data_IF_964724834866
#
_entry.id   IF_964724834866
#
_cell.length_a   1.000
_cell.length_b   1.000
_cell.length_c   1.000
_cell.angle_alpha   90.00
_cell.angle_beta   90.00
_cell.angle_gamma   90.00
#
_symmetry.space_group_name_H-M   'P 1'
#
loop_
_entity.id
_entity.type
_entity.pdbx_description
1 polymer ?
#
# COMPACT_ATOMS: atom_id res chain seq x y z
N UNK A 1 19.47 -24.40 -28.02
CA UNK A 1 20.12 -23.91 -27.30
C UNK A 1 19.58 -22.68 -27.40
N UNK A 2 19.07 -21.98 -26.26
CA UNK A 2 18.53 -20.48 -26.53
C UNK A 2 19.62 -19.44 -26.19
N UNK A 3 20.14 -19.07 -27.04
CA UNK A 3 21.14 -17.62 -27.20
C UNK A 3 20.84 -17.03 -25.46
N UNK A 4 22.24 -16.44 -24.74
CA UNK A 4 22.07 -16.06 -23.69
C UNK A 4 21.52 -14.84 -23.98
N UNK A 5 20.69 -14.07 -22.73
CA UNK A 5 20.07 -12.60 -23.16
C UNK A 5 21.45 -11.79 -22.98
N UNK A 6 21.21 -10.80 -23.45
CA UNK A 6 22.34 -9.86 -24.03
C UNK A 6 22.48 -9.57 -22.64
N UNK A 7 23.62 -8.86 -21.63
CA UNK A 7 23.54 -7.88 -20.32
C UNK A 7 22.71 -6.59 -21.25
N UNK A 8 22.55 -6.52 -19.64
CA UNK A 8 21.58 -5.10 -19.57
C UNK A 8 22.49 -3.55 -19.96
N UNK A 9 22.17 -2.86 -20.62
CA UNK A 9 22.63 -1.82 -21.06
C UNK A 9 23.19 -0.68 -19.45
N UNK A 10 24.05 0.11 -19.48
CA UNK A 10 24.09 0.99 -18.40
C UNK A 10 22.77 1.96 -18.54
N UNK A 11 22.09 1.97 -19.44
CA UNK A 11 20.56 3.13 -19.64
C UNK A 11 19.81 2.22 -18.75
N UNK A 12 19.28 0.79 -19.41
CA UNK A 12 18.33 -0.23 -18.98
C UNK A 12 18.70 -0.14 -17.38
N UNK A 13 19.49 -0.23 -16.91
CA UNK A 13 19.87 -0.02 -15.72
C UNK A 13 19.52 1.11 -14.72
N UNK A 14 19.96 2.05 -15.57
CA UNK A 14 19.88 3.49 -14.66
C UNK A 14 18.31 3.75 -14.74
N UNK A 15 18.04 3.15 -16.07
CA UNK A 15 15.91 3.62 -15.86
C UNK A 15 15.54 2.77 -14.85
N UNK A 16 16.06 1.64 -15.29
CA UNK A 16 15.38 0.30 -13.84
C UNK A 16 15.53 0.73 -12.43
N UNK A 17 16.54 1.70 -12.31
CA UNK A 17 16.94 2.38 -10.62
C UNK A 17 15.98 3.51 -10.49
N UNK A 18 16.03 4.37 -11.77
CA UNK A 18 14.84 5.67 -11.46
C UNK A 18 13.61 5.68 -11.28
N UNK A 19 13.15 4.43 -12.28
CA UNK A 19 11.62 3.86 -12.22
C UNK A 19 11.03 3.35 -10.70
N UNK A 20 12.37 2.68 -10.01
CA UNK A 20 11.73 2.27 -8.31
C UNK A 20 11.90 3.31 -7.34
N UNK A 21 11.90 4.64 -7.46
CA UNK A 21 11.84 5.62 -6.41
C UNK A 21 10.58 6.34 -6.91
N UNK A 22 9.96 7.55 -5.53
CA UNK A 22 9.22 8.02 -5.30
C UNK A 22 8.96 9.36 -6.44
N UNK A 23 10.39 9.43 -6.03
CA UNK A 23 10.66 10.61 -7.79
C UNK A 23 10.02 10.39 -9.10
N UNK A 24 10.21 9.34 -9.33
CA UNK A 24 9.75 8.30 -10.65
C UNK A 24 8.47 8.96 -11.12
N UNK A 25 7.73 8.51 -9.92
CA UNK A 25 5.93 8.22 -9.78
C UNK A 25 5.69 9.53 -10.13
N UNK A 26 6.77 10.92 -8.97
CA UNK A 26 5.75 11.90 -9.54
C UNK A 26 6.22 12.65 -10.86
N UNK A 27 7.68 12.70 -11.44
CA UNK A 27 7.73 12.70 -12.75
C UNK A 27 7.40 12.67 -14.04
N UNK A 28 6.58 11.03 -13.60
CA UNK A 28 6.05 10.60 -15.20
C UNK A 28 4.76 10.85 -14.52
N UNK A 29 3.64 11.06 -13.50
CA UNK A 29 2.92 11.66 -13.16
C UNK A 29 2.30 13.25 -13.65
N UNK A 30 3.27 13.78 -12.95
CA UNK A 30 3.83 15.15 -13.86
C UNK A 30 3.49 15.69 -15.48
N UNK A 31 3.88 14.83 -15.65
CA UNK A 31 3.92 14.99 -17.55
C UNK A 31 2.74 14.49 -18.10
N UNK A 32 2.70 13.24 -17.33
CA UNK A 32 0.39 13.21 -17.78
C UNK A 32 -0.23 14.36 -17.09
N UNK A 33 0.47 14.63 -16.28
CA UNK A 33 -0.75 16.16 -15.66
C UNK A 33 -0.40 17.45 -16.72
N UNK A 34 0.83 17.58 -17.13
CA UNK A 34 0.61 18.53 -18.13
C UNK A 34 0.28 18.75 -19.58
N UNK A 35 0.00 16.88 -20.04
CA UNK A 35 -0.80 16.80 -21.29
C UNK A 35 -2.34 16.89 -20.98
N UNK A 36 -2.63 16.78 -19.90
CA UNK A 36 -4.41 17.13 -19.55
C UNK A 36 -4.55 18.30 -19.16
N UNK A 37 -3.10 19.60 -18.72
CA UNK A 37 -3.60 20.74 -18.77
C UNK A 37 -4.01 21.47 -20.58
N UNK A 38 -2.91 20.75 -21.44
CA UNK A 38 -3.06 21.35 -22.87
C UNK A 38 -4.01 20.32 -23.51
N UNK A 39 -5.05 19.40 -22.69
CA UNK A 39 -6.22 19.18 -23.49
C UNK A 39 -5.90 17.85 -24.31
N UNK A 40 -4.37 17.49 -24.29
CA UNK A 40 -4.03 16.10 -25.00
C UNK A 40 -4.27 14.78 -24.63
N UNK A 41 -4.74 14.25 -23.17
CA UNK A 41 -4.94 13.40 -22.80
C UNK A 41 -6.26 12.63 -23.64
N UNK A 42 -6.50 11.68 -23.55
CA UNK A 42 -7.33 10.84 -24.45
C UNK A 42 -8.76 10.47 -23.42
N UNK A 43 -8.53 10.13 -22.17
CA UNK A 43 -9.46 9.66 -21.44
C UNK A 43 -10.13 11.06 -20.36
N UNK A 44 -9.30 12.18 -19.67
CA UNK A 44 -9.59 12.78 -19.19
C UNK A 44 -9.23 14.29 -19.06
N UNK A 45 -10.50 15.50 -18.85
CA UNK A 45 -9.76 16.39 -18.44
C UNK A 45 -9.49 16.94 -16.97
N UNK A 46 -9.13 17.85 -16.65
CA UNK A 46 -8.85 18.57 -15.56
C UNK A 46 -9.39 20.23 -14.77
N UNK A 47 -10.78 19.82 -14.06
CA UNK A 47 -11.13 21.36 -14.02
C UNK A 47 -10.62 21.93 -12.68
N UNK A 48 -9.32 22.63 -12.51
CA UNK A 48 -8.77 23.11 -11.61
C UNK A 48 -9.53 23.98 -11.11
N UNK A 49 -10.64 24.59 -11.18
CA UNK A 49 -11.49 25.49 -10.41
C UNK A 49 -12.19 24.84 -9.52
N UNK A 50 -12.79 23.41 -9.29
CA UNK A 50 -13.24 22.39 -8.44
C UNK A 50 -12.08 22.00 -7.33
N UNK A 51 -10.89 22.09 -7.23
CA UNK A 51 -10.32 21.53 -6.72
C UNK A 51 -9.95 22.42 -4.86
N UNK A 52 -10.59 23.51 -5.02
CA UNK A 52 -10.82 24.81 -3.75
C UNK A 52 -11.80 24.11 -3.17
N UNK A 53 -13.45 23.99 -4.18
CA UNK A 53 -14.78 23.96 -3.36
C UNK A 53 -14.63 22.14 -2.62
N UNK A 54 -13.70 21.22 -3.47
CA UNK A 54 -13.08 20.05 -3.14
C UNK A 54 -12.42 19.68 -1.84
N UNK A 55 -11.21 20.56 -1.53
CA UNK A 55 -10.56 20.89 -0.20
C UNK A 55 -11.78 20.94 0.84
N UNK A 56 -12.06 21.83 0.78
CA UNK A 56 -13.13 22.40 1.94
C UNK A 56 -14.04 21.47 2.04
N UNK A 57 -14.43 20.32 1.17
CA UNK A 57 -15.53 18.65 1.40
C UNK A 57 -14.09 17.87 2.50
N UNK A 58 -13.13 18.13 1.73
CA UNK A 58 -12.45 17.25 2.30
C UNK A 58 -11.99 17.35 3.61
N UNK A 59 -11.98 19.06 3.72
CA UNK A 59 -11.74 19.97 5.44
C UNK A 59 -12.63 19.03 6.58
N UNK A 60 -14.36 19.52 5.60
CA UNK A 60 -14.99 19.32 6.84
C UNK A 60 -14.96 17.37 7.54
N UNK A 61 -14.83 16.79 5.99
CA UNK A 61 -14.84 14.86 6.93
C UNK A 61 -13.45 15.30 8.02
N UNK A 62 -12.63 15.48 7.56
CA UNK A 62 -11.13 15.54 8.31
C UNK A 62 -11.58 15.73 9.42
N UNK A 63 -12.32 17.71 9.90
CA UNK A 63 -12.83 17.73 11.02
C UNK A 63 -13.72 16.83 11.89
N UNK A 64 -14.60 16.17 11.36
CA UNK A 64 -15.70 15.93 11.68
C UNK A 64 -15.09 13.78 11.97
N UNK A 65 -14.14 13.63 11.75
CA UNK A 65 -13.51 12.63 12.27
C UNK A 65 -12.41 12.75 13.47
N UNK A 66 -11.91 13.44 13.01
CA UNK A 66 -10.52 14.23 13.85
C UNK A 66 -10.44 15.64 14.25
N UNK A 67 -11.25 15.68 15.47
CA UNK A 67 -11.57 17.47 16.16
C UNK A 67 -10.47 18.21 15.93
N UNK A 68 -9.61 17.61 16.91
CA UNK A 68 -7.77 18.44 16.71
C UNK A 68 -7.39 17.37 15.41
N UNK A 69 -7.20 18.06 14.27
CA UNK A 69 -6.23 18.01 13.20
C UNK A 69 -4.93 18.07 13.47
N UNK A 70 -4.05 18.24 14.45
CA UNK A 70 -3.19 18.01 14.88
C UNK A 70 -2.62 16.31 15.18
N UNK A 71 -3.49 15.70 16.24
CA UNK A 71 -3.96 14.54 16.38
C UNK A 71 -4.06 13.62 15.16
N UNK A 72 -4.21 14.21 14.03
CA UNK A 72 -4.25 12.55 12.51
C UNK A 72 -3.06 12.07 12.76
N UNK A 73 -3.44 10.24 12.89
CA UNK A 73 -2.32 9.67 12.49
C UNK A 73 -1.94 9.54 11.12
N UNK A 74 -0.47 9.05 10.86
CA UNK A 74 -0.58 8.63 9.39
C UNK A 74 -1.03 7.09 8.84
N UNK A 75 -1.17 7.63 7.99
CA UNK A 75 -2.26 6.74 6.89
C UNK A 75 -1.06 5.06 6.59
N UNK A 76 -1.60 4.14 7.99
CA UNK A 76 -0.79 2.88 8.02
C UNK A 76 -1.85 1.74 7.98
N UNK A 77 -0.98 0.76 7.63
CA UNK A 77 -2.10 -0.33 7.91
C UNK A 77 -2.18 -0.39 9.43
N UNK A 78 -2.15 -0.21 10.34
CA UNK A 78 -2.34 0.10 12.06
C UNK A 78 -3.49 0.79 12.10
N UNK A 79 -3.92 1.76 11.37
CA UNK A 79 -5.05 2.23 11.57
C UNK A 79 -6.21 1.27 11.39
N UNK A 80 -6.41 0.21 10.43
CA UNK A 80 -7.24 -0.75 9.85
C UNK A 80 -7.66 -1.36 11.20
N UNK A 81 -6.25 -1.83 11.95
CA UNK A 81 -6.13 -2.82 12.89
C UNK A 81 -7.29 -2.34 13.86
N UNK A 82 -7.60 -1.00 14.17
CA UNK A 82 -7.98 -0.39 15.04
C UNK A 82 -9.93 -0.04 15.04
N UNK A 83 -10.30 -0.84 13.57
CA UNK A 83 -11.62 -0.81 13.26
C UNK A 83 -12.55 -1.53 14.25
N UNK A 84 -14.17 -0.61 14.12
CA UNK A 84 -15.16 -1.49 15.33
C UNK A 84 -14.65 -0.62 16.67
N UNK A 85 -13.43 0.11 17.28
CA UNK A 85 -13.55 0.51 18.89
C UNK A 85 -12.67 -0.43 19.64
N UNK A 86 -11.85 -1.62 18.66
CA UNK A 86 -11.27 -2.36 19.21
C UNK A 86 -9.35 -2.32 19.13
N UNK A 87 -9.03 -1.89 20.05
CA UNK A 87 -7.38 -1.38 19.90
C UNK A 87 -6.93 -3.29 19.59
N UNK A 88 -6.42 -3.20 18.53
CA UNK A 88 -5.66 -4.56 18.13
C UNK A 88 -4.65 -4.58 18.41
N UNK A 89 -3.49 -3.53 17.82
CA UNK A 89 -2.26 -3.02 18.16
C UNK A 89 -2.05 -3.40 19.55
N UNK A 90 -2.82 -2.47 20.41
CA UNK A 90 -2.53 -3.00 21.83
C UNK A 90 -2.42 -4.29 22.44
N UNK A 91 -3.12 -5.07 21.72
CA UNK A 91 -3.36 -6.81 22.33
C UNK A 91 -2.39 -6.69 21.49
N UNK A 92 -1.83 -6.77 20.38
CA UNK A 92 -0.47 -7.36 19.57
C UNK A 92 0.17 -6.82 20.69
N UNK A 93 0.79 -5.72 21.27
CA UNK A 93 1.83 -5.07 22.05
C UNK A 93 1.71 -5.85 23.37
N UNK A 94 0.61 -6.10 23.91
CA UNK A 94 0.78 -6.91 25.06
C UNK A 94 1.06 -8.71 24.55
N UNK A 95 0.72 -9.23 23.62
CA UNK A 95 1.25 -10.36 23.53
C UNK A 95 2.52 -10.34 23.06
N UNK A 96 3.32 -9.49 22.88
CA UNK A 96 4.44 -9.55 22.29
C UNK A 96 5.52 -9.06 23.41
N UNK A 97 4.67 -8.65 24.55
CA UNK A 97 5.59 -7.44 26.10
C UNK A 97 6.82 -8.65 26.48
N UNK A 98 7.04 -9.65 26.58
CA UNK A 98 7.74 -10.69 26.78
C UNK A 98 8.89 -11.07 25.69
N UNK A 99 8.90 -10.45 25.13
CA UNK A 99 9.62 -10.80 23.68
C UNK A 99 10.74 -9.83 23.77
N UNK A 100 12.47 -9.92 23.29
CA UNK A 100 13.12 -9.24 23.28
C UNK A 100 12.84 -7.70 22.21
N UNK A 101 13.28 -6.87 22.51
CA UNK A 101 12.83 -5.49 21.46
C UNK A 101 13.15 -5.49 19.63
N UNK A 102 13.80 -6.51 19.48
CA UNK A 102 14.30 -6.97 17.68
C UNK A 102 13.25 -7.91 17.92
N UNK A 103 12.65 -8.63 18.15
CA UNK A 103 11.74 -10.13 18.15
C UNK A 103 10.37 -8.78 18.02
N UNK A 104 9.77 -8.59 18.96
CA UNK A 104 8.90 -6.78 18.48
C UNK A 104 8.73 -6.62 17.73
N UNK A 105 9.45 -6.24 17.34
CA UNK A 105 10.09 -5.24 16.16
C UNK A 105 9.53 -5.91 14.84
N UNK A 106 10.35 -7.29 14.86
CA UNK A 106 10.36 -7.97 13.68
C UNK A 106 8.66 -8.45 13.34
N UNK A 107 8.05 -9.03 14.36
CA UNK A 107 6.73 -8.79 14.63
C UNK A 107 5.76 -8.54 13.96
N UNK A 108 5.93 -6.76 14.58
CA UNK A 108 5.01 -5.86 13.88
C UNK A 108 5.63 -5.54 12.45
N UNK A 109 6.61 -5.72 12.35
CA UNK A 109 6.73 -5.89 10.43
C UNK A 109 6.08 -7.29 9.19
N UNK A 110 6.24 -8.10 10.28
CA UNK A 110 5.90 -9.54 9.81
C UNK A 110 3.91 -9.55 9.53
N UNK A 111 3.38 -8.93 10.68
CA UNK A 111 2.18 -8.65 10.80
C UNK A 111 1.79 -7.37 9.43
N UNK A 112 2.29 -6.12 9.11
CA UNK A 112 1.91 -5.19 8.37
C UNK A 112 2.63 -5.27 6.91
N UNK A 113 3.49 -6.18 7.09
CA UNK A 113 3.59 -7.23 5.42
C UNK A 113 2.58 -7.66 4.85
N UNK A 114 2.77 -8.82 6.02
CA UNK A 114 1.35 -9.94 4.94
C UNK A 114 0.29 -9.25 5.38
N UNK A 115 -0.14 -8.48 5.89
CA UNK A 115 -1.67 -7.95 6.09
C UNK A 115 -1.83 -7.02 5.14
N UNK A 116 -0.53 -5.63 4.34
CA UNK A 116 -0.83 -5.03 3.36
C UNK A 116 -0.65 -6.10 1.90
N UNK A 117 -0.17 -7.16 1.90
CA UNK A 117 -0.13 -7.89 0.34
C UNK A 117 -1.42 -8.53 0.44
N UNK A 118 -2.28 -8.67 1.50
CA UNK A 118 -3.61 -9.62 1.08
C UNK A 118 -4.54 -8.62 1.24
N UNK A 119 -4.01 -7.27 1.15
CA UNK A 119 -5.33 -5.77 1.05
C UNK A 119 -5.19 -5.53 -0.31
N UNK A 120 -5.82 -6.30 -1.16
CA UNK A 120 -6.29 -5.84 -2.83
C UNK A 120 -7.33 -6.19 -2.62
N UNK A 121 -8.50 -5.43 -3.89
CA UNK A 121 -9.68 -5.04 -3.52
C UNK A 121 -10.67 -6.51 -3.05
N UNK A 122 -11.51 -6.43 -2.22
CA UNK A 122 -12.07 -8.08 -1.46
C UNK A 122 -13.75 -8.51 -2.30
N UNK A 123 -13.63 -7.48 -3.15
CA UNK A 123 -14.74 -7.79 -4.06
C UNK A 123 -16.49 -7.24 -3.03
N UNK A 124 -17.46 -7.12 -3.63
CA UNK A 124 -18.94 -6.80 -3.29
C UNK A 124 -19.57 -6.91 -2.00
N UNK A 125 -19.39 -8.64 -1.82
CA UNK A 125 -20.18 -9.77 -1.44
C UNK A 125 -19.37 -9.82 -0.09
N UNK A 126 -17.85 -10.12 0.06
CA UNK A 126 -17.43 -10.68 0.99
C UNK A 126 -17.57 -9.67 2.36
N UNK A 127 -17.47 -10.34 3.32
CA UNK A 127 -17.29 -9.66 5.01
C UNK A 127 -16.76 -11.20 5.49
N UNK A 128 -16.04 -10.36 6.65
CA UNK A 128 -15.78 -11.01 7.95
C UNK A 128 -15.78 -10.61 9.13
N UNK A 129 -16.21 -12.06 9.79
CA UNK A 129 -17.05 -11.63 11.15
C UNK A 129 -16.05 -12.34 11.85
N UNK A 130 -15.25 -11.03 13.03
CA UNK A 130 -14.92 -11.46 14.12
C UNK A 130 -15.49 -12.29 14.88
N UNK A 131 -14.05 -13.48 16.13
CA UNK A 131 -14.94 -13.83 17.23
C UNK A 131 -15.88 -12.99 17.89
N UNK A 132 -15.85 -11.69 18.11
CA UNK A 132 -16.84 -10.73 19.18
C UNK A 132 -18.16 -10.33 17.68
N UNK A 133 -18.21 -10.69 17.37
CA UNK A 133 -19.30 -10.72 16.46
C UNK A 133 -19.74 -9.53 15.15
N UNK A 134 -18.70 -8.71 15.42
CA UNK A 134 -19.48 -7.67 14.22
C UNK A 134 -18.96 -8.19 12.64
N UNK A 135 -19.24 -7.63 12.16
CA UNK A 135 -18.91 -8.07 10.83
C UNK A 135 -18.61 -7.24 9.96
N UNK A 136 -17.21 -7.19 9.36
CA UNK A 136 -16.32 -5.94 8.53
C UNK A 136 -16.20 -6.30 7.07
N UNK A 137 -16.29 -5.96 6.12
CA UNK A 137 -15.84 -6.03 4.88
C UNK A 137 -14.77 -4.97 4.14
N UNK A 138 -14.45 -5.33 3.17
CA UNK A 138 -13.51 -4.35 1.87
C UNK A 138 -11.93 -4.80 3.10
N UNK A 139 -11.49 -3.08 3.34
CA UNK A 139 -9.82 -3.16 3.54
C UNK A 139 -10.23 -3.50 5.16
N UNK A 140 -11.28 -2.87 5.90
CA UNK A 140 -11.32 -3.35 7.21
C UNK A 140 -11.53 -4.69 7.05
N UNK A 141 -12.37 -5.44 6.75
CA UNK A 141 -12.62 -7.01 6.93
C UNK A 141 -11.27 -7.52 6.23
N UNK A 142 -10.72 -7.27 5.57
CA UNK A 142 -9.15 -7.74 5.14
C UNK A 142 -8.09 -7.49 6.26
N UNK A 143 -8.04 -6.24 6.66
CA UNK A 143 -7.13 -6.20 8.35
C UNK A 143 -7.53 -6.98 9.29
N UNK A 144 -8.75 -7.08 9.27
CA UNK A 144 -9.24 -7.48 10.84
C UNK A 144 -8.91 -9.32 10.19
N UNK A 145 -9.30 -10.13 9.16
CA UNK A 145 -9.02 -11.06 8.56
C UNK A 145 -7.38 -11.43 8.97
N UNK A 146 -6.83 -10.78 8.48
CA UNK A 146 -5.35 -11.25 8.48
C UNK A 146 -4.08 -10.89 9.76
N UNK A 147 -5.70 -9.87 10.75
CA UNK A 147 -4.50 -9.99 11.94
C UNK A 147 -4.82 -10.80 12.53
N UNK A 148 -6.33 -11.85 12.56
CA UNK A 148 -6.65 -13.38 13.45
C UNK A 148 -5.31 -14.33 12.11
N UNK A 149 -5.26 -14.23 10.92
CA UNK A 149 -4.51 -14.75 10.96
C UNK A 149 -3.05 -14.92 11.60
N UNK A 150 -2.85 -13.96 11.36
CA UNK A 150 -1.16 -13.66 12.46
C UNK A 150 -1.55 -14.40 13.14
N UNK A 151 -2.48 -13.64 14.35
CA UNK A 151 -2.25 -13.92 15.44
C UNK A 151 -2.41 -15.16 15.81
N UNK A 152 -2.91 -15.96 15.32
CA UNK A 152 -3.29 -17.58 15.44
C UNK A 152 -2.27 -18.49 14.94
N UNK A 153 -1.36 -17.69 14.76
CA UNK A 153 0.05 -18.07 14.74
C UNK A 153 0.03 -19.03 13.37
N UNK A 154 -0.81 -19.29 12.45
CA UNK A 154 -1.20 -20.30 11.25
C UNK A 154 0.01 -19.62 10.13
N UNK A 155 0.56 -18.66 10.34
CA UNK A 155 1.54 -18.04 9.32
C UNK A 155 3.32 -18.71 9.77
N UNK A 156 3.25 -18.87 11.44
CA UNK A 156 4.29 -19.80 12.05
C UNK A 156 5.17 -20.90 11.73
N UNK A 157 6.46 -21.53 11.27
CA UNK A 157 6.84 -22.68 10.82
C UNK A 157 6.86 -23.62 12.85
N UNK A 158 6.56 -22.41 13.88
CA UNK A 158 6.31 -23.14 14.95
C UNK A 158 5.83 -22.41 15.94
N UNK A 159 4.38 -22.71 15.80
CA UNK A 159 3.32 -21.68 16.00
C UNK A 159 2.84 -21.98 18.17
N UNK A 160 3.88 -23.23 18.30
CA UNK A 160 3.67 -23.30 19.76
C UNK A 160 4.07 -22.62 20.45
N UNK A 161 5.95 -22.16 20.04
CA UNK A 161 6.67 -21.84 20.40
C UNK A 161 6.84 -20.12 20.09
N UNK A 162 6.83 -19.82 18.96
CA UNK A 162 6.96 -18.60 18.29
C UNK A 162 6.00 -18.36 17.26
N UNK A 163 4.45 -18.25 18.02
CA UNK A 163 3.09 -17.56 16.80
C UNK A 163 2.94 -16.51 16.55
N UNK A 164 3.94 -15.61 17.00
CA UNK A 164 4.18 -14.15 16.23
C UNK A 164 5.14 -14.05 15.33
N UNK A 165 4.85 -14.77 13.80
CA UNK A 165 5.99 -14.72 12.83
C UNK A 165 4.89 -15.26 11.18
N UNK A 166 5.64 -14.32 10.64
CA UNK A 166 5.56 -15.44 8.98
C UNK A 166 6.98 -15.82 8.41
N UNK A 167 6.70 -16.91 8.76
CA UNK A 167 8.33 -17.65 8.67
C UNK A 167 7.90 -18.26 6.91
N UNK A 168 9.24 -18.51 6.49
CA UNK A 168 9.13 -18.71 4.97
C UNK A 168 8.31 -20.19 4.74
N UNK A 169 9.01 -20.92 5.81
CA UNK A 169 8.56 -22.51 5.40
C UNK A 169 7.14 -22.32 4.79
N UNK A 170 6.27 -21.65 5.89
CA UNK A 170 5.11 -21.67 6.37
C UNK A 170 4.35 -21.35 4.75
N UNK A 171 4.93 -20.07 4.55
CA UNK A 171 4.27 -18.93 3.74
C UNK A 171 4.93 -19.99 2.66
N UNK A 172 5.49 -20.29 2.03
CA UNK A 172 5.76 -21.43 0.87
C UNK A 172 4.30 -22.80 0.68
N UNK A 173 3.88 -22.35 1.55
CA UNK A 173 2.70 -23.99 1.32
C UNK A 173 1.84 -23.29 1.28
N UNK A 174 1.61 -21.40 1.71
CA UNK A 174 -0.05 -21.01 1.70
C UNK A 174 -0.64 -21.63 0.78
N UNK A 175 -2.03 -22.27 0.90
CA UNK A 175 -2.73 -22.50 -0.59
C UNK A 175 -4.17 -21.59 -0.52
N UNK A 176 -4.95 -21.47 -1.33
CA UNK A 176 -6.20 -20.73 -1.54
C UNK A 176 -7.00 -21.29 -0.75
N UNK A 177 -7.02 -22.67 0.13
CA UNK A 177 -8.08 -22.93 0.84
C UNK A 177 -7.58 -22.88 2.19
N UNK A 178 -6.16 -22.23 2.58
CA UNK A 178 -5.95 -22.28 3.71
C UNK A 178 -6.44 -20.78 3.94
N UNK A 179 -5.89 -19.93 3.09
CA UNK A 179 -6.61 -18.71 2.98
C UNK A 179 -8.00 -18.27 3.16
N UNK A 180 -8.88 -19.25 2.33
CA UNK A 180 -10.39 -19.20 2.10
C UNK A 180 -11.17 -19.56 3.36
N UNK A 181 -10.29 -20.61 4.10
CA UNK A 181 -10.76 -20.88 5.68
C UNK A 181 -11.07 -19.88 6.53
N UNK A 182 -9.42 -19.29 6.65
CA UNK A 182 -9.11 -18.00 7.22
C UNK A 182 -9.90 -16.66 7.36
N UNK A 183 -10.05 -16.49 5.84
CA UNK A 183 -11.11 -15.48 5.21
C UNK A 183 -12.61 -15.86 5.39
N UNK A 184 -12.70 -16.75 5.65
CA UNK A 184 -14.24 -17.24 5.71
C UNK A 184 -15.21 -17.42 4.41
N UNK A 185 -14.23 -17.74 3.66
CA UNK A 185 -14.36 -17.75 2.01
C UNK A 185 -15.88 -18.55 2.24
N UNK A 186 -16.87 -18.74 1.23
CA UNK A 186 -17.90 -19.49 1.21
C UNK A 186 -18.67 -18.96 -0.88
N UNK A 187 -19.55 -19.71 -0.84
CA UNK A 187 -20.14 -19.52 -2.27
C UNK A 187 -21.06 -18.37 -2.01
N UNK A 188 -21.36 -18.22 -0.95
CA UNK A 188 -22.28 -17.02 -0.51
C UNK A 188 -21.67 -16.11 0.16
N UNK A 189 -20.40 -16.24 0.25
CA UNK A 189 -19.35 -14.51 1.07
C UNK A 189 -17.83 -15.07 -0.12
N UNK A 190 -17.64 -15.05 -1.32
CA UNK A 190 -16.98 -14.56 -1.77
C UNK A 190 -15.63 -13.51 -2.47
N UNK A 191 -14.48 -13.83 -1.93
CA UNK A 191 -13.45 -12.88 -1.93
C UNK A 191 -12.82 -13.02 -3.17
N UNK A 192 -12.92 -11.67 -3.78
CA UNK A 192 -12.07 -11.98 -5.15
C UNK A 192 -10.88 -11.85 -4.71
N UNK A 193 -9.85 -12.40 -6.18
CA UNK A 193 -8.85 -12.63 -6.15
C UNK A 193 -8.04 -13.43 -4.89
N UNK A 194 -8.46 -14.30 -4.39
CA UNK A 194 -7.99 -15.48 -3.50
C UNK A 194 -6.94 -16.20 -3.68
N UNK A 195 -6.50 -16.74 -4.94
CA UNK A 195 -5.33 -17.47 -5.70
C UNK A 195 -4.10 -16.42 -5.70
N UNK A 196 -4.73 -14.89 -6.22
CA UNK A 196 -3.61 -13.94 -5.96
C UNK A 196 -2.74 -14.15 -4.87
N UNK A 197 -3.70 -13.71 -3.79
CA UNK A 197 -3.05 -13.48 -2.43
C UNK A 197 -2.52 -14.23 -2.14
N UNK A 198 -2.44 -15.89 -2.11
CA UNK A 198 -2.27 -17.40 -1.80
C UNK A 198 -0.75 -17.16 -2.67
N UNK A 199 -0.75 -16.62 -3.92
CA UNK A 199 0.62 -17.03 -4.66
C UNK A 199 1.69 -15.21 -3.95
N UNK A 200 0.98 -14.77 -3.81
CA UNK A 200 2.11 -13.57 -3.25
C UNK A 200 2.71 -14.43 -1.88
N UNK A 201 1.93 -14.61 -0.87
CA UNK A 201 2.84 -15.14 -0.09
C UNK A 201 3.69 -16.19 -0.30
N UNK A 202 3.37 -17.03 -1.19
CA UNK A 202 4.30 -18.06 -1.34
C UNK A 202 5.50 -17.62 -2.10
N UNK A 203 5.43 -16.47 -2.74
CA UNK A 203 6.30 -15.72 -3.54
C UNK A 203 7.15 -15.02 -2.09
N UNK A 204 7.03 -14.33 -1.66
CA UNK A 204 7.67 -14.04 -0.06
C UNK A 204 8.20 -14.71 0.80
N UNK A 205 7.53 -16.33 0.65
CA UNK A 205 8.19 -16.97 1.62
C UNK A 205 9.91 -17.79 0.38
N UNK A 206 9.52 -17.77 -0.78
CA UNK A 206 10.81 -17.77 -1.42
C UNK A 206 11.99 -16.69 -1.57
N UNK A 207 11.24 -15.05 -1.39
CA UNK A 207 12.10 -14.36 -1.75
C UNK A 207 13.29 -14.37 0.02
N UNK A 208 12.15 -14.44 0.98
CA UNK A 208 13.12 -14.58 2.53
C UNK A 208 13.75 -15.56 2.15
N UNK A 209 13.77 -16.73 1.17
CA UNK A 209 14.81 -17.73 1.02
C UNK A 209 15.83 -17.46 0.70
N UNK A 210 15.73 -16.84 0.07
CA UNK A 210 16.73 -16.19 -1.18
C UNK A 210 17.92 -15.18 -0.89
N UNK A 211 17.02 -14.60 -0.07
CA UNK A 211 17.59 -13.41 0.47
C UNK A 211 18.39 -12.59 1.95
N UNK A 212 19.40 -14.09 2.28
CA UNK A 212 20.11 -14.36 3.56
C UNK A 212 20.45 -13.12 3.85
N UNK A 213 20.98 -11.97 2.75
CA UNK A 213 21.75 -10.82 3.23
C UNK A 213 20.63 -9.63 3.76
N UNK A 214 19.27 -9.82 3.85
CA UNK A 214 18.33 -8.90 4.18
C UNK A 214 17.75 -9.75 5.35
N UNK A 215 17.00 -10.74 5.14
CA UNK A 215 16.28 -11.63 5.85
C UNK A 215 17.39 -12.90 6.90
N UNK A 216 18.29 -12.68 6.75
CA UNK A 216 19.39 -13.57 7.30
C UNK A 216 20.17 -13.56 8.91
N UNK A 217 20.54 -14.01 9.71
CA UNK A 217 20.51 -13.82 11.10
C UNK A 217 21.81 -12.61 11.18
N UNK A 218 21.89 -11.90 11.55
CA UNK A 218 23.19 -10.47 11.58
C UNK A 218 23.55 -11.04 12.89
N UNK A 219 25.59 -10.43 13.22
CA UNK A 219 25.99 -10.70 14.45
C UNK A 219 25.34 -10.05 15.90
N UNK A 220 24.90 -8.97 15.39
CA UNK A 220 24.68 -8.27 16.10
C UNK A 220 23.22 -8.27 16.39
N UNK A 221 22.22 -9.54 15.93
CA UNK A 221 20.56 -9.82 16.55
C UNK A 221 21.08 -10.50 17.77
N UNK A 222 20.50 -9.96 18.86
CA UNK A 222 19.58 -10.72 20.00
C UNK A 222 18.74 -11.57 19.73
N UNK A 223 18.33 -11.86 18.70
CA UNK A 223 17.59 -13.21 18.31
C UNK A 223 18.17 -14.57 18.33
N UNK A 224 17.63 -15.79 19.12
CA UNK A 224 18.60 -17.17 19.01
C UNK A 224 18.43 -17.65 18.13
N UNK A 225 17.53 -17.52 16.81
CA UNK A 225 17.03 -18.27 15.85
C UNK A 225 18.08 -17.65 14.63
N UNK A 226 18.58 -18.82 13.91
CA UNK A 226 19.89 -18.14 12.74
C UNK A 226 18.89 -18.40 11.44
N UNK A 227 17.38 -18.79 11.65
CA UNK A 227 16.76 -18.97 10.18
C UNK A 227 16.40 -17.72 9.79
N UNK A 228 16.47 -17.90 8.13
CA UNK A 228 15.56 -16.39 7.36
C UNK A 228 14.06 -16.47 7.88
N UNK A 229 14.20 -14.48 8.59
CA UNK A 229 13.07 -13.91 8.82
C UNK A 229 12.31 -12.94 7.71
N UNK A 230 11.00 -13.06 7.76
CA UNK A 230 10.76 -11.71 7.28
C UNK A 230 10.77 -10.56 8.00
N UNK A 231 10.67 -10.21 9.19
CA UNK A 231 11.01 -9.45 10.21
C UNK A 231 11.97 -8.97 9.90
N UNK A 232 13.22 -9.46 9.63
CA UNK A 232 14.46 -8.71 10.05
C UNK A 232 14.86 -7.99 9.02
N UNK A 233 13.80 -7.51 7.94
CA UNK A 233 13.82 -6.22 6.91
C UNK A 233 13.63 -5.08 7.94
N UNK A 234 13.19 -4.90 8.95
CA UNK A 234 13.33 -3.83 10.13
C UNK A 234 14.65 -3.84 10.70
N UNK A 235 15.29 -4.91 11.19
CA UNK A 235 16.49 -4.65 12.09
C UNK A 235 17.60 -4.26 10.45
N UNK A 236 17.23 -4.66 9.46
CA UNK A 236 18.43 -4.32 8.31
C UNK A 236 17.96 -2.85 8.00
N UNK A 237 17.19 -2.75 8.20
CA UNK A 237 16.83 -1.18 7.91
C UNK A 237 17.47 0.31 8.99
N UNK A 238 16.67 -0.35 10.92
CA UNK A 238 17.47 0.11 11.30
C UNK A 238 18.85 0.25 11.59
N UNK A 239 19.52 -0.63 11.05
CA UNK A 239 21.23 -0.58 10.45
C UNK A 239 21.72 0.12 9.55
N UNK A 240 20.73 0.66 8.33
CA UNK A 240 21.10 1.45 8.12
C UNK A 240 21.11 3.30 8.10
N UNK A 241 20.12 3.11 9.56
CA UNK A 241 19.89 5.09 10.00
C UNK A 241 21.35 5.39 10.44
N UNK A 242 21.71 6.30 10.26
CA UNK A 242 22.70 7.55 10.66
C UNK A 242 22.52 8.63 11.66
N UNK A 243 22.85 8.57 12.52
CA UNK A 243 22.65 9.08 13.74
C UNK A 243 21.19 9.16 14.23
N UNK A 244 20.64 7.66 14.14
CA UNK A 244 19.52 7.36 14.54
C UNK A 244 18.66 7.87 13.57
N UNK A 245 18.64 8.91 12.61
CA UNK A 245 17.65 8.85 11.56
C UNK A 245 17.89 8.08 10.13
N UNK A 246 16.55 7.74 9.46
CA UNK A 246 16.29 7.39 8.28
C UNK A 246 15.11 7.74 7.33
N UNK A 247 15.73 7.81 5.75
CA UNK A 247 14.91 8.97 5.37
C UNK A 247 13.76 7.78 4.73
N UNK A 248 12.30 7.92 4.52
CA UNK A 248 11.34 7.72 4.12
C UNK A 248 11.30 6.41 3.12
N UNK A 249 12.39 7.38 1.94
CA UNK A 249 12.77 6.93 0.89
C UNK A 249 13.65 5.98 0.80
N UNK A 250 14.05 5.78 1.72
CA UNK A 250 15.35 4.88 1.71
C UNK A 250 14.48 2.99 2.68
N UNK A 251 13.35 3.54 3.12
CA UNK A 251 12.71 2.55 3.40
C UNK A 251 11.73 1.68 2.35
N UNK A 252 11.53 2.85 1.49
CA UNK A 252 11.12 2.88 0.21
C UNK A 252 11.59 1.95 -0.91
N UNK A 253 12.88 2.16 -1.00
CA UNK A 253 14.14 1.71 -1.67
C UNK A 253 13.79 0.13 -0.90
N UNK A 254 14.30 -0.11 -0.37
CA UNK A 254 14.66 -1.40 0.69
C UNK A 254 13.34 -2.38 0.49
N UNK A 255 11.99 -1.28 0.43
CA UNK A 255 10.88 -2.11 0.03
C UNK A 255 10.72 -2.93 -1.42
N UNK A 256 11.47 -2.45 -1.83
CA UNK A 256 11.17 -2.18 -3.66
C UNK A 256 12.25 -3.64 -3.93
N UNK A 257 13.60 -3.27 -3.62
CA UNK A 257 14.24 -4.15 -3.87
C UNK A 257 14.31 -5.75 -3.03
N UNK A 258 13.56 -5.52 -2.01
CA UNK A 258 13.61 -6.63 -0.83
C UNK A 258 12.48 -7.44 -1.41
N UNK A 259 11.32 -6.62 -1.41
CA UNK A 259 10.11 -7.58 -2.02
C UNK A 259 9.92 -7.48 -3.28
N UNK A 260 10.41 -6.97 -4.27
CA UNK A 260 9.92 -6.99 -5.60
C UNK A 260 9.55 -7.73 -6.84
N UNK A 261 10.50 -8.90 -6.14
CA UNK A 261 10.09 -10.32 -7.01
C UNK A 261 8.92 -11.39 -6.85
N UNK A 262 8.09 -10.66 -5.63
CA UNK A 262 6.70 -10.94 -5.10
C UNK A 262 5.76 -11.02 -6.55
N UNK A 263 5.61 -9.62 -7.28
CA UNK A 263 4.70 -9.38 -7.91
C UNK A 263 4.73 -10.30 -8.67
N UNK A 264 3.78 -9.97 -9.34
CA UNK A 264 3.50 -10.82 -11.00
C UNK A 264 4.68 -10.24 -11.87
N UNK A 265 5.17 -10.98 -12.44
CA UNK A 265 6.21 -10.02 -13.77
C UNK A 265 5.40 -9.15 -14.90
N UNK A 266 4.95 -8.38 -14.64
CA UNK A 266 4.80 -7.78 -16.19
C UNK A 266 5.25 -6.55 -17.08
N UNK A 267 6.17 -5.55 -16.06
CA UNK A 267 7.24 -4.93 -16.83
C UNK A 267 8.54 -5.56 -16.63
N UNK A 268 8.93 -5.35 -17.17
CA UNK A 268 11.02 -6.02 -16.70
C UNK A 268 11.92 -5.15 -17.61
N UNK A 269 12.64 -4.71 -16.98
CA UNK A 269 13.90 -3.53 -17.28
C UNK A 269 15.10 -3.98 -16.74
N UNK A 270 16.38 -4.78 -17.02
CA UNK A 270 17.44 -5.04 -17.24
C UNK A 270 17.40 -5.80 -16.06
N UNK A 271 16.42 -6.83 -16.63
CA UNK A 271 16.64 -8.04 -15.77
C UNK A 271 15.50 -7.94 -14.80
N UNK A 272 14.92 -7.08 -13.93
CA UNK A 272 14.28 -6.65 -12.91
C UNK A 272 13.03 -6.52 -13.30
N UNK A 273 12.26 -7.60 -12.41
CA UNK A 273 10.48 -6.95 -12.16
C UNK A 273 10.31 -5.64 -12.25
N UNK A 274 9.98 -5.00 -12.31
CA UNK A 274 9.43 -3.53 -11.99
C UNK A 274 8.25 -3.58 -10.94
N UNK A 275 7.34 -4.38 -11.17
CA UNK A 275 5.80 -4.49 -9.93
C UNK A 275 5.18 -3.49 -10.44
N UNK A 276 4.79 -2.63 -10.13
CA UNK A 276 3.32 -1.70 -10.06
C UNK A 276 4.18 -1.07 -10.89
N UNK A 277 4.50 -0.43 -12.67
CA UNK A 277 4.92 -0.21 -13.52
C UNK A 277 3.79 -0.38 -14.55
N UNK A 278 3.95 0.93 -15.40
CA UNK A 278 2.82 0.59 -16.52
C UNK A 278 3.46 1.35 -17.82
N UNK A 279 2.84 0.70 -19.12
CA UNK A 279 3.20 1.74 -20.40
C UNK A 279 1.91 2.52 -20.62
N UNK A 280 2.55 3.73 -20.61
CA UNK A 280 1.67 4.96 -21.66
C UNK A 280 2.26 5.35 -22.71
N UNK A 281 1.34 5.69 -23.73
CA UNK A 281 1.57 5.98 -25.01
C UNK A 281 2.51 6.99 -25.20
N UNK A 282 1.98 8.45 -24.28
CA UNK A 282 2.65 9.62 -24.50
C UNK A 282 4.04 9.27 -23.75
N UNK A 283 4.64 8.81 -22.83
CA UNK A 283 5.10 8.84 -21.54
C UNK A 283 6.29 8.04 -20.97
N UNK A 284 5.98 6.96 -21.99
CA UNK A 284 6.15 5.55 -21.46
C UNK A 284 5.92 4.95 -20.42
N UNK A 285 6.76 4.62 -19.56
CA UNK A 285 6.86 3.62 -18.47
C UNK A 285 6.75 4.74 -17.26
N UNK A 286 5.31 4.39 -16.25
CA UNK A 286 5.07 5.24 -15.36
C UNK A 286 4.56 4.41 -13.80
N UNK A 287 5.72 4.29 -13.17
CA UNK A 287 5.62 4.06 -11.81
C UNK A 287 4.48 3.90 -10.83
N UNK A 288 4.15 3.36 -10.49
CA UNK A 288 2.86 4.37 -9.15
C UNK A 288 3.43 3.40 -7.55
N UNK A 289 3.45 2.21 -8.09
CA UNK A 289 4.14 1.29 -6.39
C UNK A 289 3.32 1.49 -5.07
N UNK A 290 2.16 1.72 -5.82
CA UNK A 290 0.92 2.18 -4.72
C UNK A 290 1.14 1.28 -2.92
N UNK A 291 0.98 -0.32 -3.63
CA UNK A 291 0.65 -1.31 -2.25
C UNK A 291 2.50 -0.92 -1.65
N UNK A 292 3.62 -0.96 -2.31
CA UNK A 292 5.04 -0.77 -1.74
C UNK A 292 4.74 0.75 -0.89
N UNK A 293 4.23 2.09 -0.97
CA UNK A 293 4.39 3.03 -1.01
C UNK A 293 3.64 2.72 0.27
N UNK A 294 2.28 2.45 0.38
CA UNK A 294 1.34 2.45 1.72
C UNK A 294 2.08 1.51 2.52
N UNK A 295 2.75 0.04 2.26
CA UNK A 295 3.48 -0.76 2.72
C UNK A 295 4.58 0.05 3.80
N UNK A 296 5.14 1.25 2.94
CA UNK A 296 6.58 1.77 3.37
C UNK A 296 5.91 2.82 4.39
N UNK A 297 4.29 3.56 4.43
CA UNK A 297 4.21 4.73 5.35
C UNK A 297 3.75 3.47 6.43
N UNK A 298 3.58 2.03 6.54
CA UNK A 298 3.21 0.95 7.81
C UNK A 298 4.27 0.59 8.41
N UNK A 299 5.57 0.52 7.31
CA UNK A 299 6.54 0.19 8.08
C UNK A 299 7.63 1.24 8.91
N UNK A 300 7.24 2.54 8.41
CA UNK A 300 8.26 3.88 9.32
C UNK A 300 7.17 3.81 10.94
N UNK A 301 6.12 3.36 11.16
CA UNK A 301 5.76 3.47 12.13
C UNK A 301 5.89 2.72 13.85
N UNK A 302 6.33 0.97 13.03
CA UNK A 302 7.21 0.22 13.93
C UNK A 302 8.76 0.84 14.23
N UNK A 303 8.78 1.48 13.31
CA UNK A 303 10.48 1.93 13.32
C UNK A 303 11.11 2.92 13.78
N UNK A 304 9.93 4.18 13.92
CA UNK A 304 9.44 5.44 14.90
C UNK A 304 9.70 4.40 16.67
N UNK A 305 8.50 3.55 16.39
CA UNK A 305 8.14 3.06 17.95
C UNK A 305 9.61 2.16 18.35
N UNK A 306 10.24 1.86 17.93
CA UNK A 306 11.55 1.64 18.04
C UNK A 306 12.98 2.25 18.53
N UNK A 307 12.36 3.94 17.98
CA UNK A 307 13.77 4.92 18.17
C UNK A 307 14.16 5.18 17.34
N UNK A 308 13.92 4.67 15.73
CA UNK A 308 14.64 4.91 14.79
C UNK A 308 13.34 6.45 14.03
N UNK A 309 13.89 7.74 13.66
CA UNK A 309 13.88 8.89 13.49
C UNK A 309 13.45 8.62 12.03
N UNK A 310 12.58 8.68 11.69
CA UNK A 310 11.68 8.89 10.10
C UNK A 310 11.87 10.36 9.67
N UNK A 311 12.78 10.29 8.49
CA UNK A 311 13.03 11.58 7.89
C UNK A 311 12.16 11.47 6.62
N UNK A 312 12.09 13.03 5.84
CA UNK A 312 11.94 12.91 4.38
C UNK A 312 10.54 12.53 3.92
N UNK A 313 9.60 12.24 4.92
CA UNK A 313 7.79 11.24 4.62
C UNK A 313 7.47 11.80 3.81
N UNK A 314 7.64 13.39 3.26
CA UNK A 314 6.61 14.24 1.92
C UNK A 314 7.36 13.66 0.60
N UNK A 315 8.48 12.72 0.69
CA UNK A 315 9.01 12.37 -0.92
C UNK A 315 8.59 10.92 -0.70
N UNK A 316 7.45 10.46 -0.10
CA UNK A 316 6.82 9.47 -0.53
C UNK A 316 5.82 10.05 -1.10
N UNK A 317 5.09 9.61 -2.33
CA UNK A 317 3.74 9.93 -2.87
C UNK A 317 2.34 10.11 -2.42
N UNK A 318 1.21 10.79 -2.82
CA UNK A 318 -0.14 9.75 -2.43
C UNK A 318 -0.52 8.48 -3.27
N UNK A 319 -1.38 7.50 -2.74
CA UNK A 319 -1.66 6.54 -2.93
C UNK A 319 -2.66 6.46 -4.34
N UNK A 320 -2.34 6.16 -5.34
CA UNK A 320 -3.34 6.32 -6.49
C UNK A 320 -4.18 4.97 -6.80
N UNK A 321 -4.78 4.91 -5.79
CA UNK A 321 -6.05 3.91 -5.41
C UNK A 321 -7.13 4.77 -5.74
N UNK A 322 -8.59 3.60 -5.73
CA UNK A 322 -9.67 4.14 -6.48
C UNK A 322 -11.08 4.84 -5.69
N UNK A 323 -9.98 4.83 -4.08
CA UNK A 323 -10.98 6.02 -3.13
C UNK A 323 -10.40 7.53 -3.24
N UNK A 324 -9.46 7.63 -3.33
CA UNK A 324 -8.39 9.10 -3.86
C UNK A 324 -8.65 9.25 -5.08
N UNK A 325 -8.65 8.51 -6.18
CA UNK A 325 -8.85 8.43 -7.36
C UNK A 325 -10.26 9.26 -7.93
N UNK A 326 -11.52 8.19 -6.93
CA UNK A 326 -12.91 8.43 -7.66
C UNK A 326 -12.75 9.87 -6.46
N UNK A 327 -12.13 10.04 -5.50
CA UNK A 327 -12.71 11.34 -5.03
C UNK A 327 -12.57 13.01 -6.12
N UNK A 328 -11.70 12.53 -6.73
CA UNK A 328 -11.58 13.53 -7.72
C UNK A 328 -12.35 13.48 -9.39
N UNK A 329 -12.70 12.16 -8.96
CA UNK A 329 -14.08 11.93 -10.35
C UNK A 329 -15.31 12.51 -9.82
N UNK A 330 -15.41 11.92 -8.74
CA UNK A 330 -16.74 12.22 -7.80
C UNK A 330 -16.85 13.89 -7.52
N UNK A 331 -15.58 14.20 -7.41
CA UNK A 331 -15.66 15.89 -6.81
C UNK A 331 -15.84 17.00 -8.40
N UNK A 332 -15.58 16.54 -9.50
CA UNK A 332 -15.50 16.75 -10.60
C UNK A 332 -14.46 17.54 -10.72
N UNK A 333 -13.23 17.42 -10.59
CA UNK A 333 -11.63 18.01 -10.22
C UNK A 333 -11.37 16.50 -11.81
N UNK A 334 -11.71 15.77 -11.88
CA UNK A 334 -11.20 15.27 -12.56
C UNK A 334 -12.81 14.64 -13.94
N UNK A 335 -12.39 15.45 -14.94
CA UNK A 335 -14.09 15.46 -16.00
C UNK A 335 -13.71 14.42 -17.25
N UNK A 336 -14.30 13.32 -17.23
CA UNK A 336 -14.16 12.35 -18.03
C UNK A 336 -14.53 12.68 -19.58
N UNK A 337 -13.65 12.09 -20.21
CA UNK A 337 -14.09 13.17 -21.86
C UNK A 337 -15.10 12.09 -22.88
N UNK A 338 -15.16 11.01 -22.02
CA UNK A 338 -15.97 10.07 -23.05
C UNK A 338 -17.16 9.08 -22.06
N UNK A 339 -18.37 8.75 -22.35
CA UNK A 339 -19.26 7.95 -20.96
C UNK A 339 -18.28 6.83 -21.05
N UNK A 340 -17.94 5.94 -21.82
CA UNK A 340 -17.15 4.89 -21.46
C UNK A 340 -16.42 4.39 -20.53
N UNK A 341 -15.75 5.70 -19.97
CA UNK A 341 -14.91 5.72 -18.53
C UNK A 341 -15.46 5.55 -17.56
N UNK A 342 -16.86 5.54 -17.67
CA UNK A 342 -17.40 5.87 -16.33
C UNK A 342 -18.49 4.41 -16.32
N UNK A 343 -19.05 3.82 -17.44
CA UNK A 343 -19.84 2.70 -17.95
C UNK A 343 -18.97 1.43 -18.37
N UNK A 344 -17.78 1.52 -18.51
CA UNK A 344 -17.11 0.53 -19.00
C UNK A 344 -16.32 -0.14 -17.73
N UNK A 345 -15.98 -1.32 -17.71
CA UNK A 345 -14.64 -2.03 -16.99
C UNK A 345 -13.39 -2.22 -17.35
N UNK A 346 -12.31 -1.39 -17.34
CA UNK A 346 -10.77 -1.10 -17.41
C UNK A 346 -10.24 -2.21 -16.74
N UNK A 347 -8.92 -2.75 -17.68
CA UNK A 347 -7.75 -3.27 -17.44
C UNK A 347 -6.73 -2.28 -16.77
N UNK A 348 -6.29 -2.75 -16.00
CA UNK A 348 -5.23 -1.70 -14.89
C UNK A 348 -3.83 -1.73 -15.60
N UNK A 349 -3.91 -2.24 -17.05
CA UNK A 349 -2.91 -1.66 -17.69
C UNK A 349 -3.22 -0.74 -19.19
N UNK A 350 -4.45 -0.43 -18.46
CA UNK A 350 -4.97 0.29 -19.50
C UNK A 350 -4.90 1.97 -19.99
N UNK A 351 -4.15 2.42 -21.03
CA UNK A 351 -4.25 3.66 -20.54
C UNK A 351 -4.78 5.14 -19.82
N UNK A 352 -6.31 4.59 -19.97
CA UNK A 352 -7.22 5.34 -19.42
C UNK A 352 -6.67 5.38 -17.52
N UNK A 353 -6.36 4.31 -17.75
CA UNK A 353 -6.60 3.67 -15.88
C UNK A 353 -5.00 3.96 -15.62
N UNK A 354 -4.47 4.39 -16.23
CA UNK A 354 -2.81 5.09 -16.15
C UNK A 354 -2.39 6.79 -15.80
N UNK A 355 -3.48 6.81 -16.79
CA UNK A 355 -4.16 8.06 -16.87
C UNK A 355 -4.68 8.84 -15.43
N UNK A 356 -5.69 7.88 -15.34
CA UNK A 356 -6.74 7.78 -13.75
C UNK A 356 -5.56 7.74 -12.91
N UNK A 357 -4.75 7.26 -12.72
CA UNK A 357 -3.78 6.88 -10.90
C UNK A 357 -2.67 7.90 -11.47
N UNK A 358 -2.32 8.63 -12.87
CA UNK A 358 -1.22 9.77 -12.71
C UNK A 358 -1.83 10.72 -12.45
N UNK A 359 -2.99 11.37 -12.39
CA UNK A 359 -3.38 12.56 -12.68
C UNK A 359 -3.76 12.39 -10.94
N UNK A 360 -4.25 11.42 -10.36
CA UNK A 360 -4.93 11.15 -8.86
C UNK A 360 -3.40 11.59 -7.94
N UNK A 361 -2.08 11.04 -8.45
CA UNK A 361 -0.92 11.35 -8.01
C UNK A 361 -0.91 12.70 -7.39
N UNK A 362 -0.93 13.48 -8.68
CA UNK A 362 -0.71 15.19 -8.81
C UNK A 362 -1.62 15.97 -7.63
N UNK A 363 -3.08 15.07 -8.19
CA UNK A 363 -4.09 16.13 -7.50
C UNK A 363 -4.22 16.04 -6.08
N UNK A 364 -3.17 14.71 -5.69
CA UNK A 364 -3.41 14.31 -4.25
C UNK A 364 -2.19 15.60 -3.71
N UNK A 365 -1.02 15.93 -4.35
CA UNK A 365 -0.40 16.69 -3.88
C UNK A 365 -0.51 17.95 -3.49
N UNK A 366 -1.74 18.51 -4.94
CA UNK A 366 -2.15 20.18 -5.58
C UNK A 366 -3.45 20.17 -3.91
N UNK A 367 -4.18 19.21 -3.80
CA UNK A 367 -5.19 19.22 -2.75
C UNK A 367 -4.84 19.04 -1.12
N UNK A 368 -3.63 18.34 -0.92
CA UNK A 368 -2.76 18.71 0.51
C UNK A 368 -2.19 20.06 0.53
N UNK A 369 -2.08 20.83 -0.62
CA UNK A 369 -1.74 22.83 -0.03
C UNK A 369 -2.82 23.13 0.46
N UNK A 370 -4.04 22.84 -0.56
CA UNK A 370 -4.96 23.43 -0.32
C UNK A 370 -5.81 23.36 1.04
N UNK A 371 -6.00 22.14 1.52
CA UNK A 371 -6.19 21.54 2.98
C UNK A 371 -5.26 22.02 4.01
N UNK A 372 -4.19 21.74 3.65
CA UNK A 372 -2.75 22.75 4.90
C UNK A 372 -3.36 24.05 5.12
N UNK A 373 -3.54 25.23 4.08
CA UNK A 373 -4.27 26.22 4.14
C UNK A 373 -5.02 26.62 4.23
N UNK A 374 -6.03 25.87 3.98
CA UNK A 374 -7.44 26.13 5.07
C UNK A 374 -7.57 25.32 6.21
N UNK A 375 -6.78 24.73 6.88
CA UNK A 375 -6.22 24.31 8.55
C UNK A 375 -5.67 25.19 8.99
N UNK A 376 -4.49 25.87 8.51
CA UNK A 376 -3.30 26.76 8.77
C UNK A 376 -2.53 26.30 9.44
N UNK A 377 -1.73 24.95 9.12
CA UNK A 377 -0.73 23.97 9.00
C UNK A 377 -0.09 24.03 7.62
N UNK A 378 1.60 23.61 7.94
CA UNK A 378 2.80 23.30 6.94
C UNK A 378 2.55 21.81 6.83
N UNK A 379 3.62 21.73 5.98
CA UNK A 379 3.68 20.31 5.40
C UNK A 379 4.48 19.43 6.69
N UNK A 380 5.05 19.94 7.58
CA UNK A 380 5.56 19.16 8.59
C UNK A 380 4.54 18.99 9.61
N UNK A 381 3.62 19.88 10.16
CA UNK A 381 2.67 19.57 10.58
C UNK A 381 1.40 19.21 10.44
N UNK A 382 1.02 18.69 9.05
CA UNK A 382 0.13 18.12 8.20
C UNK A 382 1.08 17.21 7.16
N UNK A 383 2.04 15.93 7.23
CA UNK A 383 2.38 15.25 5.85
C UNK A 383 1.36 14.84 5.36
N UNK A 384 1.45 14.59 4.48
CA UNK A 384 0.55 13.80 2.70
C UNK A 384 -0.06 12.37 3.97
N UNK A 385 0.74 11.91 4.36
CA UNK A 385 0.34 10.74 4.87
C UNK A 385 -0.87 10.87 5.84
N UNK A 386 -0.92 11.60 7.23
CA UNK A 386 -1.97 12.54 7.56
C UNK A 386 -3.07 12.99 6.50
N UNK A 387 -2.69 13.93 5.72
CA UNK A 387 -3.64 13.96 4.67
C UNK A 387 -4.38 13.17 4.29
N UNK A 388 -3.92 12.00 3.69
CA UNK A 388 -4.91 10.56 3.42
C UNK A 388 -5.51 10.03 4.45
N UNK A 389 -5.24 9.74 5.26
CA UNK A 389 -6.04 9.41 6.73
C UNK A 389 -6.60 9.93 7.29
N UNK A 390 -6.69 11.28 7.42
CA UNK A 390 -7.55 12.59 7.98
C UNK A 390 -8.99 13.13 7.27
N UNK A 391 -8.65 13.03 5.59
CA UNK A 391 -9.44 13.84 4.95
C UNK A 391 -9.33 12.72 3.45
N UNK A 392 -8.54 12.54 2.41
CA UNK A 392 -9.26 12.16 1.02
C UNK A 392 -9.24 10.82 0.95
N UNK A 393 -8.96 10.12 1.84
CA UNK A 393 -9.48 8.37 1.61
C UNK A 393 -10.61 8.43 2.16
N UNK A 394 -11.40 8.88 2.90
CA UNK A 394 -12.79 9.17 4.20
C UNK A 394 -13.51 9.49 2.93
N UNK A 395 -13.21 10.79 2.69
CA UNK A 395 -13.88 11.99 1.66
C UNK A 395 -13.91 11.18 -0.01
N UNK A 396 -13.10 10.25 0.02
CA UNK A 396 -13.43 9.48 -1.29
C UNK A 396 -14.72 8.25 -1.07
N UNK A 397 -14.38 7.84 0.32
CA UNK A 397 -15.24 7.13 0.34
C UNK A 397 -16.89 7.50 0.59
N UNK A 398 -17.05 8.70 1.12
CA UNK A 398 -18.63 9.07 1.36
C UNK A 398 -18.88 9.58 0.64
N UNK A 399 -18.14 10.34 -0.14
CA UNK A 399 -18.75 10.74 -1.86
C UNK A 399 -19.25 9.71 -2.57
N UNK A 400 -18.35 8.39 -2.78
CA UNK A 400 -18.88 7.21 -3.41
C UNK A 400 -20.11 6.91 -2.71
N UNK A 401 -20.24 7.17 -1.30
CA UNK A 401 -21.35 6.54 -0.85
C UNK A 401 -22.86 7.66 -1.21
N UNK A 402 -22.53 8.65 -1.13
CA UNK A 402 -23.80 9.51 -1.58
C UNK A 402 -24.40 9.66 -2.80
N UNK A 403 -22.97 9.60 -3.83
CA UNK A 403 -23.46 9.32 -5.41
C UNK A 403 -23.77 8.02 -5.62
N UNK A 404 -23.47 6.48 -5.02
CA UNK A 404 -23.82 5.51 -5.51
C UNK A 404 -24.32 4.25 -4.23
N UNK A 405 -25.19 3.74 -4.74
CA UNK A 405 -25.98 2.68 -3.92
C UNK A 405 -24.01 1.70 -3.64
N UNK A 406 -24.18 1.22 -2.56
CA UNK A 406 -23.20 0.72 -1.70
C UNK A 406 -21.75 1.32 -2.25
N UNK A 407 -21.36 2.22 -2.55
CA UNK A 407 -20.05 3.19 -2.42
C UNK A 407 -19.25 2.88 -3.66
N UNK A 408 -19.83 2.23 -4.24
CA UNK A 408 -18.82 2.10 -5.90
C UNK A 408 -17.94 2.79 -6.15
N UNK A 409 -16.32 2.37 -6.47
CA UNK A 409 -15.84 3.41 -7.20
C UNK A 409 -16.52 4.45 -8.47
N UNK A 410 -16.58 5.45 -8.74
CA UNK A 410 -17.01 5.87 -10.17
C UNK A 410 -16.25 5.33 -11.60
N UNK A 411 -14.70 4.73 -11.44
CA UNK A 411 -14.65 3.68 -12.44
C UNK A 411 -13.96 2.26 -12.06
N UNK A 412 -14.82 1.33 -13.08
CA UNK A 412 -14.48 -0.18 -12.16
C UNK A 412 -13.08 -0.22 -13.20
N UNK A 413 -12.53 -1.32 -12.74
CA UNK A 413 -11.34 -1.82 -13.15
C UNK A 413 -11.24 -3.22 -12.64
N UNK A 414 -10.76 -4.19 -13.55
CA UNK A 414 -10.76 -5.63 -13.27
C UNK A 414 -9.52 -6.14 -12.06
N UNK A 415 -9.57 -5.97 -11.09
CA UNK A 415 -8.52 -6.43 -9.61
C UNK A 415 -7.91 -8.16 -10.37
N UNK A 416 -7.23 -8.16 -10.35
CA UNK A 416 -6.05 -9.78 -9.50
C UNK A 416 -5.97 -9.97 -8.62
N UNK A 417 -5.98 -9.18 -7.69
CA UNK A 417 -6.08 -9.16 -6.38
C UNK A 417 -4.70 -8.88 -5.88
N UNK A 418 -3.65 -8.49 -6.94
CA UNK A 418 -2.37 -8.24 -6.49
C UNK A 418 -1.95 -6.56 -6.74
N UNK A 419 -3.01 -5.99 -7.56
CA UNK A 419 -2.56 -4.01 -7.77
C UNK A 419 -4.27 -3.87 -7.40
N UNK A 420 -4.19 -2.71 -6.72
CA UNK A 420 -5.87 -1.67 -6.31
C UNK A 420 -6.47 -2.21 -5.33
#
# INVERSE_FOLDING_TARGET
MTRPAAEPSAAEVAEAKYLATARAVRDRAQALYELAARGELASFSVDETRLAPLAEYVVRVTRAAYPDVRAIPSHTRFRHFDVGGIDRVARLDARLSGLPPDDRLCAKFELAITSVLLDAGAGERWSYREAGGDTFTRSEGLAVASYDLFMSGALSDDPARAPYRADPGTLTRVGADDLGRAFQVRPDNPLVGLDGRASILRRLGQVISRRPEVFGATATSTSTSTSPRLGRLAIHLAGQARAGALPASAVLAAVLDALGDIWPGREVCAGKNLGDVWTHPAVGRVPFHKLSQWLTYSLCEPLEQSGVHITDGNELTGLAEYRNGGLFVDGGVLVPKHPDVLSGTHEVSSPLVVEWRALTVVLLDRIAVEIRRLLGLDADGLPLAKVLEGGTWRAGRQLAQERRQGGVPPIRVHSDGTVF
#
